data_IF_236932258999
#
_entry.id   IF_236932258999
#
_cell.length_a   1.000
_cell.length_b   1.000
_cell.length_c   1.000
_cell.angle_alpha   90.00
_cell.angle_beta   90.00
_cell.angle_gamma   90.00
#
_symmetry.space_group_name_H-M   'P 1'
#
loop_
_entity.id
_entity.type
_entity.pdbx_description
1 polymer ?
#
# COMPACT_ATOMS: atom_id res chain seq x y z
N UNK A 1 4.23 -21.54 8.45
CA UNK A 1 5.37 -20.82 7.80
C UNK A 1 6.44 -20.46 8.29
N UNK A 2 7.70 -20.64 8.04
CA UNK A 2 9.13 -20.29 8.78
C UNK A 2 9.47 -18.64 8.23
N UNK A 3 9.72 -17.89 9.56
CA UNK A 3 10.05 -16.23 8.73
C UNK A 3 10.80 -15.91 7.74
N UNK A 4 11.04 -16.72 7.10
CA UNK A 4 11.63 -16.59 5.80
C UNK A 4 11.06 -17.16 5.02
N UNK A 5 10.17 -17.52 4.49
CA UNK A 5 9.33 -17.85 3.63
C UNK A 5 8.34 -16.70 3.70
N UNK A 6 7.81 -16.07 5.19
CA UNK A 6 7.18 -15.29 4.85
C UNK A 6 7.72 -14.12 4.37
N UNK A 7 8.95 -13.55 4.39
CA UNK A 7 10.33 -12.43 3.86
C UNK A 7 10.16 -12.87 2.44
N UNK A 8 10.30 -14.15 2.06
CA UNK A 8 10.09 -14.21 0.37
C UNK A 8 8.72 -14.26 -0.07
N UNK A 9 7.87 -14.20 0.90
CA UNK A 9 6.49 -13.96 -0.06
C UNK A 9 6.08 -12.83 0.12
N UNK A 10 6.52 -11.65 0.81
CA UNK A 10 6.54 -10.34 0.83
C UNK A 10 6.82 -9.91 0.15
N UNK A 11 8.11 -9.83 -0.21
CA UNK A 11 8.79 -9.48 -1.78
C UNK A 11 8.43 -9.89 -3.04
N UNK A 12 7.39 -11.14 -3.28
CA UNK A 12 7.24 -10.98 -4.47
C UNK A 12 5.91 -10.61 -4.51
N UNK A 13 4.94 -10.56 -3.80
CA UNK A 13 3.66 -10.15 -3.51
C UNK A 13 3.79 -8.65 -3.50
N UNK A 14 4.36 -7.90 -3.19
CA UNK A 14 4.10 -6.32 -3.09
C UNK A 14 4.69 -5.85 -4.46
N UNK A 15 5.51 -6.36 -5.23
CA UNK A 15 5.37 -6.21 -6.59
C UNK A 15 4.57 -6.55 -7.80
N UNK A 16 3.80 -7.89 -7.40
CA UNK A 16 2.76 -8.75 -7.69
C UNK A 16 1.60 -7.59 -7.70
N UNK A 17 1.33 -7.73 -6.35
CA UNK A 17 0.00 -6.56 -6.08
C UNK A 17 0.13 -5.11 -7.13
N UNK A 18 1.35 -4.57 -6.63
CA UNK A 18 1.77 -2.98 -7.87
C UNK A 18 1.00 -3.27 -9.12
N UNK A 19 1.79 -4.58 -9.99
CA UNK A 19 1.70 -4.93 -11.22
C UNK A 19 -0.09 -4.86 -11.72
N UNK A 20 -0.37 -5.63 -10.70
CA UNK A 20 -2.09 -6.17 -10.95
C UNK A 20 -3.06 -4.74 -10.62
N UNK A 21 -2.66 -3.83 -9.99
CA UNK A 21 -2.71 -2.19 -9.41
C UNK A 21 -2.94 -1.31 -10.69
N UNK A 22 -1.35 -1.73 -11.05
CA UNK A 22 -1.14 -0.73 -12.37
C UNK A 22 -1.91 -1.02 -13.72
N UNK A 23 -1.55 -2.62 -13.90
CA UNK A 23 -2.45 -3.08 -15.07
C UNK A 23 -4.33 -2.77 -14.98
N UNK A 24 -4.73 -2.75 -13.71
CA UNK A 24 -6.23 -2.60 -13.51
C UNK A 24 -6.32 -0.90 -13.87
N UNK A 25 -5.51 -0.42 -13.60
CA UNK A 25 -5.93 1.45 -13.64
C UNK A 25 -5.83 1.85 -15.16
N UNK A 26 -4.44 0.86 -15.74
CA UNK A 26 -4.57 1.25 -17.25
C UNK A 26 -5.60 0.51 -18.17
N UNK A 27 -5.92 -0.71 -17.55
CA UNK A 27 -7.34 -1.34 -18.61
C UNK A 27 -8.37 -0.38 -18.26
N UNK A 28 -8.47 0.00 -16.90
CA UNK A 28 -9.78 0.90 -17.25
C UNK A 28 -10.19 2.03 -17.53
N UNK A 29 -8.70 2.90 -17.83
CA UNK A 29 -8.75 4.39 -18.82
C UNK A 29 -8.62 3.35 -20.71
N UNK A 30 -8.26 2.23 -20.45
CA UNK A 30 -8.34 1.88 -21.97
C UNK A 30 -9.97 1.65 -22.57
N UNK A 31 -10.86 0.92 -21.44
CA UNK A 31 -11.58 0.36 -22.14
C UNK A 31 -13.21 1.51 -21.15
N UNK A 32 -12.54 1.75 -20.22
CA UNK A 32 -13.68 3.05 -19.80
C UNK A 32 -14.07 4.79 -20.45
N UNK A 33 -14.61 5.01 -21.26
CA UNK A 33 -14.71 6.41 -21.92
C UNK A 33 -14.82 7.14 -20.50
N UNK A 34 -15.91 7.06 -19.42
CA UNK A 34 -15.68 7.73 -18.55
C UNK A 34 -15.11 8.04 -17.85
N UNK A 35 -14.04 7.45 -17.77
CA UNK A 35 -12.78 7.52 -17.07
C UNK A 35 -11.80 8.53 -17.93
N UNK A 36 -11.84 8.35 -19.38
CA UNK A 36 -11.33 9.14 -20.18
C UNK A 36 -12.02 10.76 -20.26
N UNK A 37 -13.22 10.93 -20.24
CA UNK A 37 -13.97 12.51 -20.03
C UNK A 37 -13.43 12.69 -18.34
N UNK A 38 -13.16 11.79 -17.10
CA UNK A 38 -12.28 12.81 -16.22
C UNK A 38 -11.27 12.21 -15.18
N UNK A 39 -9.98 12.52 -16.48
CA UNK A 39 -8.47 12.11 -16.43
C UNK A 39 -8.10 12.30 -14.82
N UNK A 40 -8.47 13.57 -14.90
CA UNK A 40 -8.06 14.04 -13.16
C UNK A 40 -8.53 13.46 -12.07
N UNK A 41 -9.79 13.41 -12.16
CA UNK A 41 -10.70 12.83 -10.93
C UNK A 41 -9.93 11.31 -10.63
N UNK A 42 -10.14 10.81 -11.74
CA UNK A 42 -9.54 9.60 -12.24
C UNK A 42 -7.97 9.11 -11.64
N UNK A 43 -7.25 9.67 -12.28
CA UNK A 43 -5.49 9.67 -12.00
C UNK A 43 -5.68 9.97 -10.39
N UNK A 44 -6.39 11.41 -9.63
CA UNK A 44 -6.14 11.31 -8.25
C UNK A 44 -6.28 10.35 -7.12
N UNK A 45 -7.35 9.40 -7.60
CA UNK A 45 -7.82 8.73 -6.88
C UNK A 45 -7.09 7.63 -7.46
N UNK A 46 -6.69 6.80 -8.89
CA UNK A 46 -5.54 6.62 -8.54
C UNK A 46 -4.41 6.47 -7.82
N UNK A 47 -4.06 7.57 -7.57
CA UNK A 47 -2.77 8.19 -6.50
C UNK A 47 -3.30 8.29 -5.39
N UNK A 48 -4.11 8.44 -4.88
CA UNK A 48 -5.11 8.42 -3.43
C UNK A 48 -4.39 7.07 -2.67
N UNK A 49 -4.97 5.77 -3.73
CA UNK A 49 -4.97 5.06 -3.09
C UNK A 49 -3.86 3.89 -2.33
N UNK A 50 -2.52 3.59 -3.35
CA UNK A 50 -1.58 3.31 -3.17
C UNK A 50 -0.64 4.32 -1.61
N UNK A 51 -0.74 5.61 -1.60
CA UNK A 51 -0.52 6.97 -0.65
C UNK A 51 -1.06 6.54 0.35
N UNK A 52 -1.96 6.34 0.12
CA UNK A 52 -2.84 6.27 1.95
C UNK A 52 -2.82 4.69 2.12
N UNK A 53 -2.35 3.99 1.47
CA UNK A 53 -2.26 2.32 2.19
C UNK A 53 -0.76 2.48 2.94
N UNK A 54 0.07 3.25 1.89
CA UNK A 54 1.61 3.44 2.29
C UNK A 54 1.64 4.48 3.65
N UNK A 55 0.82 5.49 3.65
CA UNK A 55 0.64 6.19 5.19
C UNK A 55 0.45 5.40 6.06
N UNK A 56 -0.75 4.46 5.69
CA UNK A 56 -1.94 4.18 6.92
C UNK A 56 -0.67 2.60 7.13
N UNK A 57 -0.58 2.26 6.44
CA UNK A 57 0.74 1.11 7.16
C UNK A 57 2.31 1.67 8.06
N UNK A 58 2.55 3.13 7.19
CA UNK A 58 3.96 3.75 8.28
C UNK A 58 3.70 4.14 9.43
N UNK A 59 1.81 5.11 9.36
CA UNK A 59 1.60 5.40 11.05
C UNK A 59 1.16 4.42 11.93
N UNK A 60 0.70 3.03 11.38
CA UNK A 60 0.69 1.93 12.18
C UNK A 60 1.87 1.24 13.25
N UNK A 61 3.04 1.48 11.99
CA UNK A 61 4.44 0.64 12.35
C UNK A 61 4.94 2.02 13.77
N UNK A 62 4.86 2.79 13.26
CA UNK A 62 5.44 4.39 13.93
C UNK A 62 4.77 4.34 15.76
N UNK A 63 3.02 4.29 14.97
CA UNK A 63 2.41 3.98 16.89
C UNK A 63 2.71 2.54 17.62
N UNK A 64 3.37 1.41 16.76
CA UNK A 64 4.12 0.31 17.78
C UNK A 64 5.41 0.39 17.80
N UNK A 65 5.83 1.08 16.99
CA UNK A 65 7.51 1.79 17.86
C UNK A 65 7.14 2.62 18.82
N UNK A 66 6.28 3.30 19.02
CA UNK A 66 5.83 4.11 20.18
C UNK A 66 5.59 3.37 21.29
N UNK A 67 4.76 2.16 21.24
CA UNK A 67 3.95 1.58 22.50
C UNK A 67 5.44 0.63 23.07
N UNK A 68 6.21 0.51 21.91
CA UNK A 68 7.45 -0.64 22.62
C UNK A 68 8.17 0.05 23.30
N UNK A 69 8.42 1.44 22.62
CA UNK A 69 9.22 1.94 23.47
C UNK A 69 8.96 2.73 25.26
N UNK A 70 8.02 2.84 25.06
CA UNK A 70 7.24 3.51 26.59
C UNK A 70 7.02 2.31 27.60
N UNK A 71 6.99 0.82 27.24
CA UNK A 71 7.05 -0.57 27.87
C UNK A 71 8.54 -0.91 28.27
N UNK A 72 9.55 -0.65 27.33
CA UNK A 72 10.99 -0.56 27.97
C UNK A 72 10.79 -0.22 28.83
N UNK A 73 10.73 1.11 28.73
CA UNK A 73 10.82 2.67 29.91
C UNK A 73 10.32 2.48 31.10
N UNK A 74 9.16 1.69 31.25
CA UNK A 74 8.57 1.36 33.29
C UNK A 74 9.06 0.23 33.41
N UNK A 75 9.86 -0.43 32.63
CA UNK A 75 10.81 -2.21 33.23
C UNK A 75 12.28 -1.38 33.64
N UNK A 76 12.46 0.05 33.60
CA UNK A 76 13.88 0.19 34.14
C UNK A 76 13.89 1.14 35.23
#
# INVERSE_FOLDING_TARGET
>A
MDKDTKFALLVIAIPLCGLIYCGSAIAVMVYSEYVREHPLTFGTLFLLIPFATGAFIWLRASAKAYRVKETERIKN
#
